data_IF_137917270192
#
_entry.id   IF_137917270192
#
_cell.length_a   1.000
_cell.length_b   1.000
_cell.length_c   1.000
_cell.angle_alpha   90.00
_cell.angle_beta   90.00
_cell.angle_gamma   90.00
#
_symmetry.space_group_name_H-M   'P 1'
#
loop_
_entity.id
_entity.type
_entity.pdbx_description
1 polymer ?
#
# COMPACT_ATOMS: atom_id res chain seq x y z
N UNK A 1 79.51 -14.05 45.63
CA UNK A 1 78.61 -14.75 46.20
C UNK A 1 77.16 -13.89 46.00
N UNK A 2 75.84 -15.01 46.10
CA UNK A 2 75.22 -14.71 46.16
C UNK A 2 74.49 -14.76 44.23
N UNK A 3 74.30 -15.98 44.03
CA UNK A 3 73.63 -16.65 42.79
C UNK A 3 73.05 -16.27 42.65
N UNK A 4 71.59 -15.72 41.61
CA UNK A 4 70.30 -15.88 40.70
C UNK A 4 70.06 -17.02 40.12
N UNK A 5 68.92 -17.89 40.95
CA UNK A 5 68.33 -18.84 40.09
C UNK A 5 66.77 -18.44 40.15
N UNK A 6 66.10 -17.54 39.55
CA UNK A 6 64.65 -17.53 39.19
C UNK A 6 63.82 -18.39 38.35
N UNK A 7 63.11 -19.31 38.51
CA UNK A 7 62.68 -20.19 37.81
C UNK A 7 61.31 -19.74 36.83
N UNK A 8 60.91 -20.59 35.91
CA UNK A 8 59.70 -20.32 34.66
C UNK A 8 58.54 -20.22 35.93
N UNK A 9 57.88 -19.27 35.31
CA UNK A 9 56.35 -19.09 35.29
C UNK A 9 55.36 -18.84 33.93
N UNK A 10 55.09 -19.57 33.36
CA UNK A 10 54.52 -19.26 32.06
C UNK A 10 52.83 -18.72 32.32
N UNK A 11 52.66 -17.62 32.81
CA UNK A 11 51.57 -17.13 32.60
C UNK A 11 50.64 -16.92 30.90
N UNK A 12 50.01 -18.10 31.00
CA UNK A 12 49.52 -18.10 29.28
C UNK A 12 48.47 -16.76 29.55
N UNK A 13 48.18 -15.79 29.08
CA UNK A 13 47.07 -14.75 29.05
C UNK A 13 45.53 -15.29 28.48
N UNK A 14 44.94 -14.75 29.40
CA UNK A 14 44.05 -15.12 28.91
C UNK A 14 42.92 -14.61 27.96
N UNK A 15 43.15 -14.16 26.30
CA UNK A 15 42.98 -13.23 25.88
C UNK A 15 41.23 -13.20 25.61
N UNK A 16 40.36 -12.74 26.50
CA UNK A 16 38.86 -12.55 26.16
C UNK A 16 39.04 -12.29 24.68
N UNK A 17 38.80 -12.64 24.14
CA UNK A 17 37.66 -12.35 22.77
C UNK A 17 36.43 -12.26 22.66
N UNK A 18 36.61 -10.86 22.59
CA UNK A 18 35.64 -10.01 22.35
C UNK A 18 35.09 -10.84 21.07
N UNK A 19 33.60 -11.10 21.32
CA UNK A 19 33.00 -11.69 19.87
C UNK A 19 32.54 -10.71 19.46
N UNK A 20 32.94 -9.97 18.09
CA UNK A 20 32.64 -8.77 17.64
C UNK A 20 31.08 -9.52 16.94
N UNK A 21 29.88 -8.90 17.25
CA UNK A 21 28.63 -8.99 16.99
C UNK A 21 28.74 -8.48 15.30
N UNK A 22 28.91 -8.76 14.69
CA UNK A 22 29.17 -8.59 12.98
C UNK A 22 27.81 -8.41 12.75
N UNK A 23 27.55 -7.33 12.49
CA UNK A 23 26.05 -6.12 12.31
C UNK A 23 25.78 -7.49 11.16
N UNK A 24 24.42 -8.13 11.25
CA UNK A 24 23.83 -8.72 10.09
C UNK A 24 23.71 -8.16 9.27
N UNK A 25 24.42 -9.18 8.08
CA UNK A 25 24.13 -8.51 6.49
C UNK A 25 22.74 -7.76 6.16
N UNK A 26 23.37 -6.12 5.74
CA UNK A 26 22.30 -5.65 5.54
C UNK A 26 21.62 -5.97 4.02
N UNK A 27 20.25 -6.65 3.87
CA UNK A 27 19.69 -7.36 2.83
C UNK A 27 19.44 -5.98 1.60
N UNK A 28 20.07 -5.74 0.72
CA UNK A 28 19.54 -5.19 -0.30
C UNK A 28 18.02 -4.93 -0.36
N UNK A 29 17.84 -3.71 -1.21
CA UNK A 29 16.31 -3.71 -1.60
C UNK A 29 15.44 -4.45 -2.39
N UNK A 30 16.38 -4.73 -3.28
CA UNK A 30 16.10 -6.29 -4.34
C UNK A 30 15.75 -7.52 -3.45
N UNK A 31 16.75 -8.01 -2.81
CA UNK A 31 17.08 -9.23 -1.83
C UNK A 31 15.40 -8.88 -0.96
N UNK A 32 15.01 -7.95 -0.63
CA UNK A 32 14.22 -7.56 0.25
C UNK A 32 12.67 -7.55 -0.31
N UNK A 33 12.47 -7.23 -1.70
CA UNK A 33 11.77 -7.33 -2.45
C UNK A 33 11.48 -9.01 -2.65
N UNK A 34 12.19 -9.57 -3.05
CA UNK A 34 12.12 -11.20 -3.38
C UNK A 34 11.72 -11.96 -2.26
N UNK A 35 12.35 -11.73 -1.12
CA UNK A 35 11.86 -12.17 0.26
C UNK A 35 10.07 -11.60 0.76
N UNK A 36 9.70 -10.69 0.20
CA UNK A 36 8.01 -10.13 0.77
C UNK A 36 7.64 -11.20 -0.26
N UNK A 37 7.98 -11.27 -1.20
CA UNK A 37 7.30 -11.93 -3.11
C UNK A 37 7.14 -13.07 -2.79
N UNK A 38 8.48 -14.24 -2.26
CA UNK A 38 8.41 -15.54 -1.58
C UNK A 38 7.22 -15.62 -0.17
N UNK A 39 7.22 -15.10 0.37
CA UNK A 39 6.33 -14.82 1.56
C UNK A 39 4.81 -14.91 0.99
N UNK A 40 4.69 -13.81 0.36
CA UNK A 40 3.52 -13.25 -0.34
C UNK A 40 2.89 -14.50 -1.42
N UNK A 41 3.35 -15.42 -2.06
CA UNK A 41 3.23 -16.70 -2.77
C UNK A 41 2.88 -17.76 -2.08
N UNK A 42 3.71 -18.44 -1.17
CA UNK A 42 4.08 -19.02 0.06
C UNK A 42 2.10 -18.90 0.88
N UNK A 43 1.93 -17.52 1.25
CA UNK A 43 0.33 -17.75 1.86
C UNK A 43 -0.38 -17.72 0.90
N UNK A 44 -0.53 -17.12 -0.45
CA UNK A 44 -1.48 -17.79 -1.36
C UNK A 44 -1.49 -19.02 -1.93
N UNK A 45 -0.47 -19.67 -1.94
CA UNK A 45 -0.77 -21.13 -1.97
C UNK A 45 -1.38 -21.64 -0.66
N UNK A 46 -1.08 -21.62 0.27
CA UNK A 46 -1.32 -21.91 1.45
C UNK A 46 -3.47 -21.50 1.37
N UNK A 47 -3.53 -20.56 1.30
CA UNK A 47 -5.12 -19.94 1.62
C UNK A 47 -5.53 -21.01 0.27
N UNK A 48 -5.50 -20.69 -1.25
CA UNK A 48 -5.81 -21.44 -1.98
C UNK A 48 -5.93 -23.07 -1.98
N UNK A 49 -4.72 -23.60 -1.07
CA UNK A 49 -4.67 -25.17 -0.69
C UNK A 49 -6.05 -25.54 0.47
N UNK A 50 -6.77 -24.31 0.96
CA UNK A 50 -7.96 -24.74 2.19
C UNK A 50 -9.17 -24.75 1.35
N UNK A 51 -9.30 -24.59 0.02
CA UNK A 51 -9.86 -25.22 -1.06
C UNK A 51 -9.57 -26.08 -2.40
N UNK A 52 -9.70 -27.44 -1.09
CA UNK A 52 -9.14 -29.08 -1.96
C UNK A 52 -9.88 -29.36 -3.13
N UNK A 53 -11.66 -28.74 -2.38
CA UNK A 53 -12.33 -29.78 -3.61
C UNK A 53 -13.17 -28.21 -4.28
N UNK A 54 -13.78 -28.38 -5.24
CA UNK A 54 -14.53 -27.51 -6.56
C UNK A 54 -15.83 -26.77 -5.61
N UNK A 55 -16.18 -26.13 -4.49
CA UNK A 55 -17.38 -25.90 -4.13
C UNK A 55 -18.39 -24.66 -5.23
N UNK A 56 -19.72 -24.87 -5.46
CA UNK A 56 -20.43 -23.85 -6.29
C UNK A 56 -21.17 -22.94 -5.36
N UNK A 57 -21.32 -21.73 -6.04
CA UNK A 57 -21.70 -20.82 -4.88
C UNK A 57 -22.87 -19.98 -5.99
N UNK A 58 -23.93 -19.88 -5.61
CA UNK A 58 -24.87 -18.72 -6.33
C UNK A 58 -24.71 -17.52 -6.06
N UNK A 59 -24.26 -16.81 -7.33
CA UNK A 59 -23.99 -14.99 -7.43
C UNK A 59 -25.35 -14.59 -8.01
N UNK A 60 -25.87 -13.63 -7.51
CA UNK A 60 -27.09 -13.22 -8.36
C UNK A 60 -26.92 -11.84 -8.54
N UNK A 61 -27.05 -11.51 -9.91
CA UNK A 61 -26.56 -9.78 -10.66
C UNK A 61 -27.65 -8.80 -10.04
N UNK A 62 -27.18 -8.03 -9.16
CA UNK A 62 -28.94 -6.76 -9.24
C UNK A 62 -28.28 -5.63 -9.26
N UNK A 63 -27.97 -5.39 -10.60
CA UNK A 63 -27.16 -4.05 -11.35
C UNK A 63 -28.46 -3.68 -12.47
N UNK A 64 -28.02 -2.68 -13.20
CA UNK A 64 -29.22 -1.47 -14.29
C UNK A 64 -29.39 -2.84 -15.45
N UNK A 65 -28.33 -3.24 -15.59
CA UNK A 65 -28.38 -4.26 -16.92
C UNK A 65 -28.07 -5.52 -16.81
N UNK A 66 -29.18 -6.09 -17.76
CA UNK A 66 -29.40 -7.71 -17.45
C UNK A 66 -29.89 -7.88 -15.82
N UNK A 67 -31.17 -7.56 -15.27
CA UNK A 67 -31.63 -7.62 -13.95
C UNK A 67 -32.07 -9.12 -13.69
N UNK A 68 -31.65 -9.90 -12.74
CA UNK A 68 -32.31 -11.16 -11.81
C UNK A 68 -30.82 -12.09 -12.96
N UNK A 69 -29.84 -11.78 -13.23
CA UNK A 69 -28.58 -12.75 -14.13
C UNK A 69 -28.24 -13.36 -13.21
N UNK A 70 -28.28 -14.77 -12.87
CA UNK A 70 -27.32 -15.83 -11.92
C UNK A 70 -26.56 -16.16 -12.50
N UNK A 71 -25.44 -16.31 -11.69
CA UNK A 71 -23.90 -16.89 -12.15
C UNK A 71 -23.83 -18.02 -11.09
N UNK A 72 -22.98 -19.08 -11.35
CA UNK A 72 -22.82 -20.63 -10.50
C UNK A 72 -21.98 -20.69 -11.02
N UNK A 73 -20.73 -19.75 -9.82
CA UNK A 73 -19.05 -20.05 -10.09
C UNK A 73 -18.56 -20.97 -8.46
N UNK A 74 -17.37 -20.83 -8.76
CA UNK A 74 -16.65 -21.20 -7.97
C UNK A 74 -16.10 -20.92 -6.58
N UNK A 75 -16.33 -21.04 -5.43
CA UNK A 75 -16.14 -20.89 -3.81
C UNK A 75 -14.51 -20.70 -3.90
N UNK A 76 -14.09 -19.32 -3.11
CA UNK A 76 -12.75 -19.45 -2.80
C UNK A 76 -12.05 -19.00 -4.19
N UNK A 77 -12.32 -19.37 -5.52
CA UNK A 77 -11.52 -19.74 -6.68
C UNK A 77 -11.99 -17.85 -7.56
N UNK A 78 -13.69 -18.18 -7.75
CA UNK A 78 -14.03 -17.64 -9.17
C UNK A 78 -13.95 -15.91 -8.14
N UNK A 79 -14.15 -14.82 -9.35
CA UNK A 79 -14.23 -13.43 -8.38
C UNK A 79 -15.12 -12.76 -9.30
N UNK A 80 -15.52 -10.86 -9.00
CA UNK A 80 -16.27 -10.55 -9.48
C UNK A 80 -16.12 -10.32 -11.22
N UNK A 81 -14.46 -10.12 -11.12
CA UNK A 81 -14.04 -9.95 -12.78
C UNK A 81 -14.48 -11.46 -13.25
N UNK A 82 -15.12 -12.45 -12.84
CA UNK A 82 -14.91 -13.48 -13.84
C UNK A 82 -16.65 -13.78 -14.18
N UNK A 83 -17.08 -12.90 -13.14
CA UNK A 83 -19.00 -12.98 -13.11
C UNK A 83 -19.09 -11.51 -14.40
N UNK A 84 -17.89 -10.64 -13.97
CA UNK A 84 -18.08 -9.30 -15.48
C UNK A 84 -17.79 -10.12 -16.52
N UNK A 85 -16.72 -11.35 -17.11
CA UNK A 85 -16.67 -11.43 -18.25
C UNK A 85 -17.81 -12.49 -18.51
N UNK A 86 -18.53 -13.21 -17.82
CA UNK A 86 -20.12 -13.64 -18.12
C UNK A 86 -20.98 -12.83 -19.14
N UNK A 87 -21.02 -11.29 -18.64
CA UNK A 87 -21.46 -10.37 -19.10
C UNK A 87 -21.35 -10.23 -20.39
N UNK A 88 -20.48 -9.00 -20.33
CA UNK A 88 -20.00 -9.07 -21.46
C UNK A 88 -18.39 -7.77 -21.75
N UNK A 89 -17.42 -7.70 -22.40
CA UNK A 89 -16.26 -7.15 -22.42
C UNK A 89 -16.53 -6.00 -21.71
N UNK A 90 -17.82 -5.17 -22.21
CA UNK A 90 -17.95 -3.72 -21.67
C UNK A 90 -17.94 -3.57 -19.94
N UNK A 91 -18.47 -4.33 -19.47
CA UNK A 91 -18.45 -4.80 -18.08
C UNK A 91 -17.29 -4.66 -17.12
N UNK A 92 -16.30 -5.57 -18.26
CA UNK A 92 -14.81 -5.84 -17.70
C UNK A 92 -13.78 -5.12 -17.43
N UNK A 93 -14.17 -4.36 -19.06
CA UNK A 93 -13.43 -2.70 -19.07
C UNK A 93 -13.87 -1.92 -18.00
N UNK A 94 -14.87 -1.02 -17.94
CA UNK A 94 -15.68 -0.30 -17.15
C UNK A 94 -15.97 -0.87 -15.58
N UNK A 95 -16.05 -1.70 -15.45
CA UNK A 95 -16.35 -1.86 -13.76
C UNK A 95 -14.77 -1.98 -13.19
N UNK A 96 -14.91 -1.22 -12.24
CA UNK A 96 -13.54 -0.48 -10.95
C UNK A 96 -13.82 -1.69 -9.65
N UNK A 97 -14.56 -1.58 -9.01
CA UNK A 97 -14.81 -2.29 -7.90
C UNK A 97 -16.39 -3.02 -8.24
N UNK A 98 -16.61 -3.65 -7.33
CA UNK A 98 -18.11 -4.44 -6.66
C UNK A 98 -18.47 -4.29 -5.59
N UNK A 99 -19.77 -4.40 -5.57
CA UNK A 99 -20.90 -4.37 -4.04
C UNK A 99 -21.26 -6.07 -4.00
N UNK A 100 -20.45 -6.42 -3.36
CA UNK A 100 -21.25 -7.65 -2.48
C UNK A 100 -21.93 -7.30 -1.41
N UNK A 101 -23.12 -7.95 -1.56
CA UNK A 101 -23.74 -7.66 -0.19
C UNK A 101 -24.06 -6.03 0.32
N UNK A 102 -23.84 -5.01 -0.54
CA UNK A 102 -23.52 -3.89 0.01
C UNK A 102 -22.59 -3.34 0.80
N UNK A 103 -21.22 -4.20 0.27
CA UNK A 103 -20.09 -4.23 0.69
C UNK A 103 -19.32 -3.99 0.12
N UNK A 104 -18.14 -2.86 -0.32
CA UNK A 104 -17.27 -2.53 -1.43
C UNK A 104 -16.19 -3.52 -1.86
N UNK A 105 -16.29 -4.26 -2.74
CA UNK A 105 -15.19 -5.30 -2.99
C UNK A 105 -14.07 -4.99 -3.95
N UNK A 106 -12.91 -6.07 -4.08
CA UNK A 106 -12.22 -5.85 -5.35
C UNK A 106 -12.76 -6.79 -6.24
N UNK A 107 -12.47 -6.41 -7.83
CA UNK A 107 -12.87 -7.32 -8.45
C UNK A 107 -11.96 -8.66 -8.72
N UNK A 108 -10.55 -8.54 -8.58
CA UNK A 108 -9.82 -10.16 -8.21
C UNK A 108 -10.17 -10.71 -6.78
N UNK A 109 -11.12 -10.34 -5.95
CA UNK A 109 -10.63 -11.12 -4.57
C UNK A 109 -11.81 -12.00 -4.64
N UNK A 110 -11.37 -13.34 -4.25
CA UNK A 110 -12.38 -14.49 -4.87
C UNK A 110 -13.74 -14.00 -3.78
N UNK A 111 -14.33 -14.64 -4.16
CA UNK A 111 -15.91 -15.00 -3.80
C UNK A 111 -16.23 -16.45 -2.79
N UNK A 112 -16.57 -15.93 -1.30
CA UNK A 112 -16.21 -16.83 -0.56
C UNK A 112 -17.70 -17.47 -0.08
N UNK A 113 -19.19 -16.84 -0.58
CA UNK A 113 -20.52 -17.39 -0.36
C UNK A 113 -21.32 -17.09 -1.02
N UNK A 114 -22.35 -17.40 -1.86
CA UNK A 114 -23.43 -17.40 -2.35
C UNK A 114 -23.81 -15.74 -1.75
N UNK A 115 -23.95 -14.83 -3.07
CA UNK A 115 -24.11 -13.31 -2.37
C UNK A 115 -25.10 -12.58 -3.77
N UNK A 116 -25.39 -11.36 -3.55
CA UNK A 116 -25.95 -10.42 -4.69
C UNK A 116 -24.27 -9.75 -5.15
N UNK A 117 -24.29 -9.25 -6.10
CA UNK A 117 -23.05 -8.43 -7.05
C UNK A 117 -23.77 -7.20 -7.95
N UNK A 118 -22.82 -6.24 -7.17
CA UNK A 118 -23.63 -4.97 -8.73
C UNK A 118 -21.88 -4.50 -8.94
N UNK A 119 -21.61 -3.71 -9.61
CA UNK A 119 -20.65 -2.89 -10.65
C UNK A 119 -20.47 -2.19 -10.28
N UNK A 120 -19.30 -1.37 -9.84
CA UNK A 120 -19.06 0.51 -9.57
C UNK A 120 -18.49 0.24 -10.71
N UNK A 121 -18.94 1.76 -11.33
CA UNK A 121 -17.64 2.69 -12.28
C UNK A 121 -17.70 4.09 -11.99
N UNK A 122 -16.38 4.57 -12.50
CA UNK A 122 -16.37 5.82 -11.85
C UNK A 122 -17.43 7.05 -12.93
N UNK A 123 -18.46 6.63 -13.49
CA UNK A 123 -19.75 7.43 -14.14
C UNK A 123 -21.24 7.26 -13.37
N UNK A 124 -20.85 6.24 -12.37
CA UNK A 124 -21.94 6.27 -10.97
C UNK A 124 -22.46 7.63 -10.45
N UNK A 125 -23.75 7.51 -9.99
CA UNK A 125 -24.45 8.60 -9.60
C UNK A 125 -23.76 9.13 -8.19
N UNK A 126 -22.98 7.79 -7.33
CA UNK A 126 -22.35 7.88 -6.45
C UNK A 126 -20.34 7.36 -6.44
N UNK A 127 -19.69 7.76 -7.51
CA UNK A 127 -18.36 7.37 -7.24
C UNK A 127 -17.98 7.49 -6.33
N UNK A 128 -17.94 7.82 -4.93
CA UNK A 128 -17.01 8.24 -3.94
C UNK A 128 -16.09 6.88 -3.65
N UNK A 129 -16.47 5.90 -3.41
CA UNK A 129 -15.89 5.11 -2.97
C UNK A 129 -14.93 3.97 -4.10
N UNK A 130 -15.55 4.63 -5.44
CA UNK A 130 -14.56 4.55 -6.53
C UNK A 130 -13.40 4.91 -6.47
N UNK A 131 -13.95 6.20 -6.31
CA UNK A 131 -12.76 7.66 -6.42
C UNK A 131 -11.55 7.31 -5.25
N UNK A 132 -11.41 6.91 -4.15
CA UNK A 132 -11.12 6.47 -2.88
C UNK A 132 -10.35 4.83 -3.25
N UNK A 133 -10.44 4.63 -3.77
CA UNK A 133 -9.73 3.27 -4.67
C UNK A 133 -8.72 3.92 -5.44
N UNK A 134 -9.07 4.56 -6.43
CA UNK A 134 -8.22 5.10 -7.20
C UNK A 134 -7.09 5.76 -7.07
N UNK A 135 -7.54 6.88 -5.55
CA UNK A 135 -6.69 7.39 -4.90
C UNK A 135 -5.15 6.30 -4.09
N UNK A 136 -5.87 5.53 -3.58
CA UNK A 136 -5.10 4.70 -2.62
C UNK A 136 -4.33 3.73 -3.76
N UNK A 137 -4.91 3.32 -5.35
CA UNK A 137 -4.25 2.74 -6.52
C UNK A 137 -2.59 3.35 -6.55
N UNK A 138 -3.10 4.54 -7.25
CA UNK A 138 -2.60 5.54 -7.24
C UNK A 138 -1.30 6.00 -6.51
N UNK A 139 -1.34 6.16 -5.38
CA UNK A 139 0.12 6.15 -4.00
C UNK A 139 0.35 4.68 -4.14
N UNK A 140 0.40 3.81 -4.18
CA UNK A 140 0.57 2.61 -4.25
C UNK A 140 1.52 2.66 -5.23
N UNK A 141 1.42 2.88 -6.83
CA UNK A 141 2.09 3.23 -8.17
C UNK A 141 3.30 3.89 -7.18
N UNK A 142 2.90 5.26 -7.05
CA UNK A 142 3.77 6.04 -6.55
C UNK A 142 4.95 5.63 -5.42
N UNK A 143 4.25 4.75 -4.40
CA UNK A 143 5.42 3.81 -3.73
C UNK A 143 6.08 2.84 -4.14
N UNK A 144 5.83 1.82 -5.02
CA UNK A 144 6.70 1.50 -5.83
C UNK A 144 7.54 2.18 -6.73
N UNK A 145 7.25 3.29 -7.66
CA UNK A 145 8.71 3.76 -8.18
C UNK A 145 9.00 4.39 -7.49
N UNK A 146 9.27 5.05 -6.43
CA UNK A 146 10.27 5.37 -5.25
C UNK A 146 10.73 4.51 -4.56
N UNK A 147 10.18 3.25 -4.50
CA UNK A 147 11.72 1.81 -3.90
C UNK A 147 12.30 2.06 -4.48
N UNK A 148 12.38 2.25 -6.25
CA UNK A 148 12.86 1.84 -7.46
C UNK A 148 13.56 2.73 -7.74
N UNK A 149 13.28 4.04 -7.84
CA UNK A 149 14.15 5.10 -8.48
C UNK A 149 15.82 5.81 -7.66
N UNK A 150 15.85 5.41 -6.87
CA UNK A 150 16.98 5.83 -6.13
C UNK A 150 18.07 4.88 -6.73
N UNK A 151 19.44 5.16 -6.24
CA UNK A 151 20.29 4.07 -6.67
C UNK A 151 20.80 3.48 -5.25
N UNK A 152 21.46 1.78 -6.08
CA UNK A 152 21.14 1.09 -4.45
C UNK A 152 21.95 1.31 -2.90
N UNK A 153 23.03 2.39 -3.00
CA UNK A 153 23.53 3.22 -2.47
C UNK A 153 23.24 4.12 -1.46
N UNK A 154 21.71 4.22 -1.67
CA UNK A 154 20.85 5.11 -0.82
C UNK A 154 19.62 4.23 -0.31
N UNK A 155 19.52 4.36 0.87
CA UNK A 155 18.71 4.01 1.55
C UNK A 155 17.39 4.41 0.96
N UNK A 156 15.78 3.72 0.83
CA UNK A 156 14.40 4.76 0.75
C UNK A 156 13.64 3.61 1.88
N UNK A 157 13.14 4.35 2.68
CA UNK A 157 11.90 3.62 3.56
C UNK A 157 10.69 4.47 3.50
N UNK A 158 10.35 3.53 3.27
CA UNK A 158 8.17 3.54 2.97
C UNK A 158 7.55 3.53 4.25
N UNK A 159 7.37 5.12 4.22
CA UNK A 159 6.66 5.00 5.78
C UNK A 159 4.63 4.42 5.77
N UNK A 160 4.00 5.58 5.03
CA UNK A 160 2.66 4.70 4.72
C UNK A 160 2.49 6.10 3.60
N UNK A 161 0.78 5.21 2.86
CA UNK A 161 0.22 6.34 1.99
C UNK A 161 -1.16 6.82 2.59
N UNK A 162 -0.55 8.42 2.96
CA UNK A 162 -2.14 8.82 4.12
C UNK A 162 -3.21 9.01 3.24
N UNK A 163 -4.20 8.83 3.89
CA UNK A 163 -5.96 8.82 3.61
C UNK A 163 -6.29 10.34 3.00
N UNK A 164 -5.51 11.22 2.00
CA UNK A 164 -6.02 12.05 1.30
C UNK A 164 -7.90 11.89 0.80
N UNK A 165 -8.57 13.03 1.09
CA UNK A 165 -9.47 13.17 0.48
C UNK A 165 -9.43 13.85 -1.44
N UNK A 166 -10.11 13.30 -1.93
CA UNK A 166 -10.18 12.94 -3.45
C UNK A 166 -10.05 14.87 -3.64
N UNK A 167 -11.21 15.33 -2.82
CA UNK A 167 -10.98 16.89 -3.56
C UNK A 167 -9.72 17.69 -2.88
N UNK A 168 -8.60 17.27 -1.86
CA UNK A 168 -7.52 18.10 -1.72
C UNK A 168 -6.52 18.31 -3.29
N UNK A 169 -6.80 17.30 -4.61
CA UNK A 169 -5.78 17.45 -5.60
C UNK A 169 -4.93 16.78 -5.69
N UNK A 170 -4.40 15.81 -4.82
CA UNK A 170 -3.41 14.99 -4.73
C UNK A 170 -3.12 13.91 -4.37
N UNK A 171 -2.84 12.72 -4.20
CA UNK A 171 -2.22 11.66 -3.65
C UNK A 171 -0.99 11.71 -3.04
N UNK A 172 -0.80 11.19 -2.00
CA UNK A 172 0.68 11.36 -1.32
C UNK A 172 1.15 10.49 -0.96
N UNK A 173 2.17 9.95 -0.78
CA UNK A 173 3.58 8.71 -0.24
C UNK A 173 4.13 9.66 0.82
N UNK A 174 4.32 9.21 1.98
CA UNK A 174 5.13 9.35 2.70
C UNK A 174 6.88 8.76 3.08
N UNK A 175 7.38 9.40 2.72
CA UNK A 175 9.08 8.30 2.34
C UNK A 175 10.09 9.03 3.25
N UNK A 176 10.71 8.03 4.20
CA UNK A 176 11.83 8.64 4.70
C UNK A 176 13.40 8.27 3.71
N UNK A 177 14.41 9.26 3.28
CA UNK A 177 15.52 9.04 2.01
C UNK A 177 16.66 8.51 3.18
N UNK A 178 17.70 8.71 3.16
CA UNK A 178 19.03 8.10 3.50
C UNK A 178 19.45 10.14 3.68
N UNK A 179 20.44 9.85 4.82
CA UNK A 179 20.50 11.39 5.78
C UNK A 179 21.40 12.13 4.59
N UNK A 180 22.09 11.42 3.50
CA UNK A 180 22.91 11.89 2.85
C UNK A 180 21.85 12.54 1.56
N UNK A 181 20.78 12.61 1.80
CA UNK A 181 19.75 13.11 1.06
C UNK A 181 19.08 14.83 1.54
N UNK A 182 19.09 14.41 3.03
CA UNK A 182 18.55 15.59 3.31
C UNK A 182 18.54 16.67 2.94
N UNK A 183 19.19 17.63 2.07
CA UNK A 183 19.33 18.92 1.46
C UNK A 183 18.47 18.57 -0.12
N UNK A 184 18.58 17.30 -0.04
CA UNK A 184 18.46 16.91 -1.45
C UNK A 184 16.73 17.63 -1.56
N UNK A 185 16.28 18.07 -2.74
CA UNK A 185 15.16 18.54 -3.04
C UNK A 185 14.89 18.32 -4.62
N UNK A 186 14.01 17.31 -5.57
CA UNK A 186 13.56 16.83 -6.65
C UNK A 186 14.19 18.22 -7.46
N UNK A 187 14.76 18.64 -9.03
CA UNK A 187 14.31 19.25 -9.50
C UNK A 187 13.42 18.46 -10.47
N UNK A 188 12.56 19.38 -11.37
CA UNK A 188 11.68 18.84 -12.40
C UNK A 188 12.16 17.96 -13.51
N UNK A 189 13.52 17.72 -13.60
CA UNK A 189 14.11 16.58 -14.48
C UNK A 189 13.27 15.27 -13.69
N UNK A 190 13.99 15.24 -12.39
CA UNK A 190 14.19 14.50 -11.62
C UNK A 190 12.26 13.31 -11.23
N UNK A 191 10.95 14.75 -11.62
CA UNK A 191 9.80 14.43 -11.78
C UNK A 191 9.48 14.11 -12.61
N UNK A 192 10.03 14.56 -13.58
CA UNK A 192 9.31 13.90 -15.07
C UNK A 192 10.05 12.06 -15.24
N UNK A 193 11.85 11.89 -14.87
CA UNK A 193 11.68 10.86 -14.74
C UNK A 193 10.90 9.86 -13.56
N UNK A 194 10.76 9.94 -13.03
CA UNK A 194 9.95 9.89 -11.90
C UNK A 194 8.68 9.02 -12.29
N UNK A 195 7.94 10.02 -12.67
CA UNK A 195 7.16 9.88 -13.70
C UNK A 195 7.00 9.02 -14.59
N UNK A 196 8.42 9.38 -15.67
CA UNK A 196 8.32 8.41 -17.03
C UNK A 196 8.08 6.93 -16.49
N UNK A 197 8.96 6.34 -14.96
CA UNK A 197 9.26 5.51 -14.75
C UNK A 197 7.49 4.83 -14.11
N UNK A 198 6.56 5.45 -13.64
CA UNK A 198 5.43 5.30 -13.15
C UNK A 198 4.89 4.96 -14.94
N UNK A 199 4.88 5.46 -15.60
CA UNK A 199 4.33 5.44 -17.26
C UNK A 199 4.71 3.73 -17.08
N UNK A 200 5.94 3.44 -17.41
CA UNK A 200 6.26 2.27 -17.49
C UNK A 200 5.86 1.29 -16.87
N UNK A 201 5.26 1.58 -15.97
CA UNK A 201 4.83 0.51 -14.78
C UNK A 201 3.23 0.39 -15.51
N UNK A 202 2.42 1.32 -15.27
CA UNK A 202 1.18 1.46 -15.79
C UNK A 202 1.22 0.80 -17.79
N UNK A 203 2.20 0.63 -18.25
CA UNK A 203 2.23 0.18 -19.80
C UNK A 203 1.95 -1.25 -19.60
N UNK A 204 2.68 -1.81 -18.21
CA UNK A 204 2.89 -3.34 -17.88
C UNK A 204 1.63 -3.76 -17.89
N UNK A 205 0.44 -3.04 -17.65
CA UNK A 205 -1.09 -3.59 -17.46
C UNK A 205 -0.91 -5.00 -16.33
N UNK A 206 -0.24 -4.49 -15.23
CA UNK A 206 -0.24 -5.48 -13.90
C UNK A 206 -1.29 -5.13 -13.41
N UNK A 207 -2.20 -6.69 -12.25
CA UNK A 207 -3.05 -6.62 -11.69
C UNK A 207 -2.60 -6.04 -10.34
N UNK A 208 -3.93 -5.81 -9.36
CA UNK A 208 -3.46 -5.52 -8.02
C UNK A 208 -3.81 -6.81 -7.53
N UNK A 209 -3.22 -7.77 -6.98
CA UNK A 209 -3.67 -8.57 -5.99
C UNK A 209 -3.69 -8.49 -5.02
N UNK A 210 -4.59 -9.13 -4.10
CA UNK A 210 -5.37 -8.62 -2.47
C UNK A 210 -5.18 -10.33 -1.69
N UNK A 211 -4.27 -10.08 -0.62
CA UNK A 211 -4.43 -10.94 0.52
C UNK A 211 -4.20 -10.51 1.60
N UNK A 212 -5.71 -11.32 2.12
CA UNK A 212 -6.07 -10.82 3.68
C UNK A 212 -5.04 -12.03 4.56
N UNK A 213 -4.29 -11.63 5.08
CA UNK A 213 -2.99 -12.11 6.44
C UNK A 213 -3.53 -11.81 7.78
N UNK A 214 -3.12 -13.21 8.04
CA UNK A 214 -2.87 -12.57 9.67
C UNK A 214 -1.57 -11.74 10.18
N UNK A 215 -1.80 -11.01 11.50
CA UNK A 215 -0.87 -10.09 11.64
C UNK A 215 0.62 -10.57 11.73
N UNK A 216 0.09 -11.76 12.20
CA UNK A 216 2.07 -12.49 12.88
C UNK A 216 2.58 -12.17 11.21
N UNK A 217 1.58 -12.98 10.23
CA UNK A 217 2.55 -12.92 9.12
C UNK A 217 3.13 -11.84 8.16
N UNK A 218 1.93 -10.98 7.97
CA UNK A 218 2.03 -9.40 7.70
C UNK A 218 3.91 -8.93 8.24
N UNK A 219 4.04 -9.00 9.96
CA UNK A 219 5.03 -8.99 10.28
C UNK A 219 6.64 -9.77 10.00
N UNK A 220 6.28 -10.65 9.58
CA UNK A 220 7.03 -11.51 8.99
C UNK A 220 7.73 -10.99 7.48
N UNK A 221 6.57 -10.34 6.68
CA UNK A 221 6.86 -9.78 5.37
C UNK A 221 7.61 -8.25 5.34
N UNK A 222 7.23 -7.38 6.69
CA UNK A 222 7.41 -6.23 6.45
C UNK A 222 8.67 -5.95 7.89
N UNK A 223 8.88 -7.00 8.44
CA UNK A 223 10.29 -7.02 9.43
C UNK A 223 11.15 -5.67 9.07
N UNK A 224 11.32 -5.50 8.40
CA UNK A 224 12.91 -4.65 7.76
C UNK A 224 12.55 -3.28 8.26
N UNK A 225 11.04 -3.12 8.17
CA UNK A 225 10.40 -1.60 8.09
C UNK A 225 9.43 -1.17 9.28
N UNK A 226 10.56 -0.37 10.46
CA UNK A 226 9.62 -0.29 11.65
C UNK A 226 8.27 0.73 11.41
N UNK A 227 8.35 1.12 10.44
CA UNK A 227 7.14 2.46 10.23
C UNK A 227 5.80 1.07 9.84
N UNK A 228 6.07 0.17 8.98
CA UNK A 228 5.51 -0.66 8.75
C UNK A 228 4.89 -1.65 9.84
N UNK A 229 5.91 -1.67 10.47
CA UNK A 229 5.19 -3.07 11.69
C UNK A 229 4.66 -2.00 12.85
N UNK A 230 5.10 -0.86 12.93
CA UNK A 230 4.25 -0.27 13.61
C UNK A 230 2.64 0.26 13.61
N UNK A 231 2.33 0.45 11.71
CA UNK A 231 1.03 0.24 11.41
C UNK A 231 0.54 -1.22 11.39
N UNK A 232 0.91 -2.05 10.80
CA UNK A 232 0.46 -3.65 11.66
C UNK A 232 0.09 -3.64 12.73
N UNK A 233 0.53 -3.43 14.19
CA UNK A 233 0.48 -3.52 15.10
C UNK A 233 -1.02 -2.92 15.45
N UNK A 234 -0.56 -1.36 14.64
CA UNK A 234 -1.64 -0.34 15.10
C UNK A 234 -3.28 -1.26 14.54
N UNK A 235 -3.17 -1.36 12.93
CA UNK A 235 -3.95 -2.32 12.64
C UNK A 235 -4.95 -3.32 13.09
N UNK A 236 -4.07 -3.84 14.15
CA UNK A 236 -3.92 -5.36 14.66
C UNK A 236 -4.61 -5.02 15.71
N UNK A 237 -4.23 -3.94 16.30
CA UNK A 237 -5.36 -3.70 17.92
C UNK A 237 -7.04 -2.83 17.36
N UNK A 238 -6.66 -2.70 16.27
CA UNK A 238 -8.50 -1.92 15.60
C UNK A 238 -9.42 -3.19 15.37
N UNK A 239 -8.39 -4.14 14.88
CA UNK A 239 -9.69 -5.57 14.05
C UNK A 239 -9.51 -6.71 15.36
N UNK A 240 -10.55 -7.18 16.17
CA UNK A 240 -10.84 -8.28 16.74
C UNK A 240 -10.09 -9.64 15.69
N UNK A 241 -10.46 -9.78 14.69
CA UNK A 241 -9.42 -10.81 13.86
C UNK A 241 -8.40 -10.69 13.90
N UNK A 242 -7.60 -9.44 13.69
CA UNK A 242 -6.36 -9.60 13.64
C UNK A 242 -6.17 -9.29 12.06
N UNK A 243 -6.77 -9.55 11.53
CA UNK A 243 -6.45 -9.74 9.48
C UNK A 243 -6.43 -8.37 9.22
N UNK A 244 -5.01 -8.53 8.34
CA UNK A 244 -4.47 -7.42 7.47
C UNK A 244 -3.97 -7.47 6.02
N UNK A 245 -4.77 -6.36 5.45
CA UNK A 245 -4.67 -6.45 4.24
C UNK A 245 -3.51 -6.30 3.65
N UNK A 246 -2.91 -6.70 2.57
CA UNK A 246 -1.81 -6.76 1.48
C UNK A 246 -2.33 -7.02 -0.02
N UNK A 247 -1.58 -5.64 -0.68
CA UNK A 247 -1.77 -5.46 -2.10
C UNK A 247 -0.34 -5.85 -2.69
N UNK A 248 -0.06 -6.62 -3.71
CA UNK A 248 0.69 -6.72 -4.18
C UNK A 248 0.81 -6.35 -5.92
N UNK A 249 1.42 -5.44 -6.29
CA UNK A 249 1.61 -5.13 -7.66
C UNK A 249 2.96 -5.58 -8.13
N UNK A 250 3.01 -6.37 -8.90
CA UNK A 250 3.70 -6.97 -9.74
C UNK A 250 5.21 -7.51 -8.83
N UNK A 251 6.24 -7.17 -8.28
CA UNK A 251 7.03 -7.75 -7.21
C UNK A 251 6.93 -6.61 -6.43
N UNK A 252 6.18 -5.42 -5.66
CA UNK A 252 5.86 -4.57 -5.10
C UNK A 252 4.62 -4.83 -4.08
N UNK A 253 5.11 -5.32 -2.98
CA UNK A 253 4.27 -5.16 -1.68
C UNK A 253 3.91 -4.50 -0.71
N UNK A 254 2.52 -3.81 -0.56
CA UNK A 254 2.33 -2.86 0.27
C UNK A 254 1.36 -3.32 1.29
N UNK A 255 0.67 -2.44 2.43
CA UNK A 255 -0.23 -2.72 2.85
C UNK A 255 -1.35 -1.30 3.32
N UNK A 256 -2.64 -1.64 2.93
CA UNK A 256 -3.65 -0.81 2.44
C UNK A 256 -4.97 -1.24 3.10
N UNK A 257 -5.65 -0.41 3.59
CA UNK A 257 -7.09 -1.14 4.15
C UNK A 257 -8.08 -1.09 3.61
N UNK A 258 -8.05 -0.37 1.81
CA UNK A 258 -9.44 0.05 1.16
C UNK A 258 -8.97 -1.03 -0.21
N UNK A 259 -10.05 -0.99 -0.88
CA UNK A 259 -9.96 -1.66 -1.70
C UNK A 259 -8.85 -0.98 -2.94
N UNK A 260 -8.91 -1.76 -4.10
CA UNK A 260 -8.04 -1.32 -5.25
C UNK A 260 -8.29 -1.14 -6.56
N UNK A 261 -7.65 -0.37 -7.55
CA UNK A 261 -8.31 -0.88 -9.15
C UNK A 261 -7.94 -2.18 -9.59
N UNK A 262 -8.86 -2.87 -10.64
CA UNK A 262 -7.94 -3.60 -10.87
C UNK A 262 -6.97 -4.00 -11.48
N UNK A 263 -6.31 -2.94 -12.43
CA UNK A 263 -5.24 -2.95 -13.57
C UNK A 263 -4.57 -1.37 -13.30
N UNK A 264 -3.23 -1.43 -13.67
CA UNK A 264 -2.72 -0.27 -13.56
C UNK A 264 -2.91 0.09 -14.88
N UNK A 265 -3.64 -0.15 -15.92
CA UNK A 265 -4.24 0.15 -17.71
C UNK A 265 -5.18 1.06 -17.59
N UNK A 266 -6.13 0.95 -15.97
CA UNK A 266 -7.05 1.94 -15.63
C UNK A 266 -6.14 3.61 -15.43
N UNK A 267 -5.20 3.67 -15.12
CA UNK A 267 -4.47 4.93 -15.05
C UNK A 267 -3.98 5.52 -16.09
N UNK A 268 -4.53 6.79 -17.02
CA UNK A 268 -4.26 7.51 -18.30
C UNK A 268 -3.06 8.28 -18.41
N UNK A 269 -3.83 9.72 -17.52
CA UNK A 269 -2.82 10.80 -17.08
C UNK A 269 -2.17 10.71 -15.84
N UNK A 270 -0.87 10.16 -15.62
CA UNK A 270 -0.45 9.74 -14.40
C UNK A 270 1.00 11.41 -14.35
N UNK A 271 1.18 12.15 -12.97
CA UNK A 271 2.23 12.80 -13.26
C UNK A 271 2.50 12.74 -11.46
N UNK A 272 4.05 12.86 -11.12
CA UNK A 272 4.42 13.07 -9.90
C UNK A 272 5.05 14.52 -9.86
N UNK A 273 4.46 15.25 -9.03
CA UNK A 273 4.23 16.79 -9.21
C UNK A 273 5.49 17.43 -8.16
N UNK A 274 5.08 17.29 -7.03
CA UNK A 274 5.95 17.97 -6.04
C UNK A 274 6.51 16.72 -4.59
N UNK A 275 7.62 16.95 -4.14
CA UNK A 275 7.97 16.70 -2.96
C UNK A 275 8.23 17.51 -2.39
N UNK A 276 7.87 17.05 -0.84
CA UNK A 276 7.94 18.35 0.39
C UNK A 276 8.32 17.91 1.42
N UNK A 277 9.09 18.48 2.49
CA UNK A 277 9.59 17.95 3.60
C UNK A 277 8.90 18.04 4.67
N UNK A 278 8.59 17.43 5.56
CA UNK A 278 7.56 17.48 6.34
C UNK A 278 8.66 17.18 8.00
N UNK A 279 8.63 18.12 8.39
CA UNK A 279 9.31 17.91 10.11
C UNK A 279 8.38 17.71 11.01
N UNK A 280 8.28 16.05 11.42
CA UNK A 280 7.74 15.41 12.27
C UNK A 280 8.38 15.68 13.50
N UNK A 281 7.77 15.88 14.54
CA UNK A 281 8.68 16.21 16.21
C UNK A 281 9.42 14.92 17.14
N UNK A 282 9.44 13.75 15.41
CA UNK A 282 10.82 12.68 15.50
C UNK A 282 11.74 13.04 14.80
N UNK A 283 12.78 13.13 15.21
CA UNK A 283 14.40 13.08 14.28
C UNK A 283 14.62 12.64 13.41
N UNK A 284 13.52 12.64 12.59
CA UNK A 284 13.51 12.00 11.19
C UNK A 284 12.58 12.64 10.31
N UNK A 285 13.15 13.25 8.97
CA UNK A 285 13.21 13.77 7.61
C UNK A 285 11.65 12.91 6.88
N UNK A 286 10.38 12.90 7.12
CA UNK A 286 9.93 12.90 6.29
C UNK A 286 9.19 13.42 5.11
N UNK A 287 9.39 12.82 3.79
CA UNK A 287 9.33 13.43 2.50
C UNK A 287 7.79 13.04 2.19
N UNK A 288 6.92 13.92 1.60
CA UNK A 288 6.20 13.10 1.02
C UNK A 288 5.67 13.81 -0.35
N UNK A 289 6.18 12.66 -1.37
CA UNK A 289 5.64 13.03 -2.97
C UNK A 289 4.40 13.16 -3.00
N UNK A 290 3.93 13.74 -3.73
CA UNK A 290 2.73 14.10 -4.08
C UNK A 290 2.53 13.98 -5.62
N UNK A 291 1.60 13.29 -6.41
CA UNK A 291 0.96 13.13 -7.64
C UNK A 291 -0.39 13.32 -7.93
N UNK A 292 -0.83 13.59 -9.04
CA UNK A 292 -2.18 13.58 -9.82
C UNK A 292 -2.39 12.87 -10.73
N UNK A 293 -3.92 12.21 -11.02
CA UNK A 293 -3.94 11.30 -12.28
C UNK A 293 -5.08 10.96 -12.28
N UNK A 294 -5.63 10.85 -13.70
CA UNK A 294 -6.73 10.55 -14.10
C UNK A 294 -7.05 9.43 -14.88
N UNK A 295 -8.20 8.54 -14.68
CA UNK A 295 -8.41 7.05 -15.52
C UNK A 295 -8.65 7.64 -16.84
N UNK A 296 -8.49 6.59 -17.82
CA UNK A 296 -8.43 6.39 -19.06
C UNK A 296 -10.47 7.06 -19.36
N UNK A 297 -11.22 6.79 -18.51
CA UNK A 297 -12.46 7.11 -19.08
C UNK A 297 -13.03 8.70 -18.16
N UNK A 298 -12.25 9.25 -17.65
CA UNK A 298 -11.92 10.66 -17.63
C UNK A 298 -10.86 11.51 -17.58
N UNK A 299 -10.73 11.51 -19.46
CA UNK A 299 -9.20 12.08 -19.83
C UNK A 299 -9.53 13.72 -19.82
N UNK A 300 -8.79 14.45 -19.13
CA UNK A 300 -8.88 15.59 -19.32
C UNK A 300 -8.15 16.20 -20.38
N UNK A 301 -8.89 17.45 -21.20
CA UNK A 301 -7.87 18.75 -22.04
C UNK A 301 -6.73 18.92 -21.52
N UNK A 302 -5.67 19.24 -21.86
CA UNK A 302 -4.26 19.88 -21.79
C UNK A 302 -4.50 20.97 -20.94
N UNK A 303 -5.58 21.98 -21.62
CA UNK A 303 -5.36 23.25 -20.43
C UNK A 303 -5.95 22.80 -19.14
N UNK A 304 -6.86 21.93 -18.54
CA UNK A 304 -7.50 21.27 -17.70
C UNK A 304 -6.58 20.73 -16.62
N UNK A 305 -6.03 19.73 -17.76
CA UNK A 305 -4.23 19.17 -16.90
C UNK A 305 -3.37 19.81 -16.31
N UNK A 306 -2.90 20.83 -16.60
CA UNK A 306 -2.27 21.75 -16.60
C UNK A 306 -2.74 22.87 -15.44
N UNK A 307 -4.02 23.31 -15.15
CA UNK A 307 -4.70 23.33 -13.91
C UNK A 307 -4.34 22.51 -12.76
N UNK A 308 -5.00 21.71 -12.89
CA UNK A 308 -5.13 20.36 -11.97
C UNK A 308 -3.25 20.09 -11.64
N UNK A 309 -2.42 19.88 -12.31
CA UNK A 309 -0.91 19.92 -11.77
C UNK A 309 -0.57 21.11 -10.90
N UNK A 310 -1.07 22.26 -11.55
CA UNK A 310 -0.52 23.42 -10.95
C UNK A 310 -1.20 23.44 -9.34
N UNK A 311 -2.16 22.45 -9.16
CA UNK A 311 -3.06 22.50 -7.83
C UNK A 311 -1.96 21.28 -7.20
N UNK A 312 -1.58 20.27 -7.79
CA UNK A 312 -1.14 19.44 -6.96
C UNK A 312 0.41 19.44 -6.01
N UNK A 313 0.75 20.68 -7.24
CA UNK A 313 2.09 21.07 -6.33
C UNK A 313 1.98 21.92 -4.79
N UNK A 314 0.96 22.37 -4.60
CA UNK A 314 0.75 22.42 -3.27
C UNK A 314 0.69 21.22 -2.00
N UNK A 315 1.48 21.61 -0.55
CA UNK A 315 1.45 20.79 0.02
C UNK A 315 0.16 20.15 0.53
N UNK A 316 -0.48 19.01 0.44
CA UNK A 316 -1.67 18.54 1.10
C UNK A 316 -1.55 17.84 2.10
N UNK A 317 -2.19 18.39 3.11
CA UNK A 317 -2.22 17.70 4.71
C UNK A 317 -3.54 17.51 4.88
N UNK A 318 -3.17 16.17 5.34
CA UNK A 318 -4.39 15.14 6.30
C UNK A 318 -5.30 16.12 7.18
N UNK A 319 -6.25 16.90 6.97
CA UNK A 319 -7.55 17.14 8.02
C UNK A 319 -7.43 15.78 9.55
N UNK A 320 -6.69 16.03 10.34
CA UNK A 320 -6.76 14.89 11.34
C UNK A 320 -7.90 15.27 11.60
N UNK A 321 -9.09 14.13 11.69
CA UNK A 321 -10.53 13.50 12.53
C UNK A 321 -10.02 14.95 13.77
N UNK A 322 -11.30 15.59 14.18
CA UNK A 322 -10.91 16.70 15.53
C UNK A 322 -11.22 15.31 17.15
N UNK A 323 -10.56 15.45 17.65
CA UNK A 323 -10.88 14.66 19.00
C UNK A 323 -11.76 14.54 19.31
N UNK A 324 -12.64 14.19 19.95
CA UNK A 324 -14.10 14.70 20.52
C UNK A 324 -13.24 15.91 21.59
N UNK A 325 -13.91 17.07 21.67
CA UNK A 325 -13.94 17.54 22.59
C UNK A 325 -14.48 17.18 24.09
N UNK A 326 -13.49 17.00 25.10
CA UNK A 326 -13.89 16.45 26.65
C UNK A 326 -14.70 17.21 26.87
N UNK A 327 -15.95 17.59 26.99
CA UNK A 327 -16.97 18.19 27.83
C UNK A 327 -16.34 18.42 29.08
N UNK A 328 -15.50 19.12 30.03
CA UNK A 328 -14.59 19.70 31.23
C UNK A 328 -16.41 19.89 31.97
N UNK A 329 -17.15 18.64 32.66
CA UNK A 329 -18.04 19.32 33.68
C UNK A 329 -17.21 19.58 34.47
N UNK A 330 -17.32 20.91 34.94
CA UNK A 330 -17.14 21.89 36.15
C UNK A 330 -17.55 21.38 37.45
N UNK A 331 -17.44 20.66 37.86
CA UNK A 331 -17.85 20.29 39.52
C UNK A 331 -18.33 21.40 40.41
N UNK A 332 -19.77 22.32 40.19
CA UNK A 332 -19.59 23.14 40.97
C UNK A 332 -19.80 22.26 42.36
N UNK A 333 -18.98 22.01 43.70
CA UNK A 333 -19.40 21.99 44.78
C UNK A 333 -19.24 23.02 45.66
N UNK A 334 -20.94 23.88 45.65
CA UNK A 334 -21.02 24.77 46.07
C UNK A 334 -21.92 24.27 47.62
N UNK A 335 -21.54 23.86 48.83
CA UNK A 335 -22.50 23.98 50.10
C UNK A 335 -23.32 24.66 50.25
N UNK A 336 -23.67 23.70 51.10
CA UNK A 336 -25.23 23.51 52.14
C UNK A 336 -24.82 23.43 53.61
#
# INVERSE_FOLDING_TARGET
>A
MASRWVTRGLWKSCRRRFVSTASAPKLSTAEIAQMRNELFQKEKERQLSLYPRIEKIEVKYVGKSHPDTLFIVNKGLSTPYTCAMHLSEWHCKKSVLALVDGQVWDMYKPLTQSCEIDFLTFKDDNPEEVNKAYWRSCAMILGCVLEQAFKDEYRVTLVRAPEVPVVSGAFCYDVILDNRLDDWKPAEENLRTLTQDAYKLIQKDLPFELLDVDAKVALQIFQHNKHKVDIIEQRASQNSERIVKLHRLGAFVDISEGPHIPRTSLCHQYEITAAHGLQTSQSELIRRFQGVSLPVFLKAHHTIWYRLRKRSQKLVIEEKPKEPEVANEISNTESA
#
